data_IF_655801689390
#
_entry.id   IF_655801689390
#
_cell.length_a   1.000
_cell.length_b   1.000
_cell.length_c   1.000
_cell.angle_alpha   90.00
_cell.angle_beta   90.00
_cell.angle_gamma   90.00
#
_symmetry.space_group_name_H-M   'P 1'
#
loop_
_entity.id
_entity.type
_entity.pdbx_description
1 polymer ?
#
# COMPACT_ATOMS: atom_id res chain seq x y z
N UNK A 1 -54.01 -13.67 -45.62
CA UNK A 1 -53.29 -13.25 -44.13
C UNK A 1 -52.27 -12.17 -43.99
N UNK A 2 -52.64 -11.59 -43.48
CA UNK A 2 -51.83 -10.10 -43.60
C UNK A 2 -50.48 -10.52 -42.33
N UNK A 3 -48.95 -10.31 -42.87
CA UNK A 3 -48.13 -10.90 -42.10
C UNK A 3 -47.53 -10.09 -40.41
N UNK A 4 -47.22 -11.07 -39.56
CA UNK A 4 -47.52 -11.02 -38.31
C UNK A 4 -45.74 -9.77 -37.76
N UNK A 5 -46.32 -9.13 -37.23
CA UNK A 5 -45.09 -8.71 -36.05
C UNK A 5 -43.93 -8.13 -36.59
N UNK A 6 -43.60 -6.80 -36.02
CA UNK A 6 -43.95 -5.91 -34.74
C UNK A 6 -42.44 -6.16 -33.56
N UNK A 7 -41.65 -5.53 -33.33
CA UNK A 7 -40.89 -4.99 -32.72
C UNK A 7 -38.53 -5.35 -32.21
N UNK A 8 -38.37 -4.76 -33.91
CA UNK A 8 -37.51 -4.79 -33.55
C UNK A 8 -36.25 -3.49 -32.73
N UNK A 9 -37.00 -2.83 -31.93
CA UNK A 9 -36.52 -1.66 -31.49
C UNK A 9 -35.31 -1.81 -30.18
N UNK A 10 -35.81 -2.89 -29.53
CA UNK A 10 -35.56 -2.84 -28.16
C UNK A 10 -34.28 -3.45 -27.79
N UNK A 11 -33.41 -4.29 -28.68
CA UNK A 11 -32.34 -5.42 -28.24
C UNK A 11 -31.07 -4.26 -28.33
N UNK A 12 -30.93 -2.93 -29.34
CA UNK A 12 -29.59 -2.21 -29.50
C UNK A 12 -29.87 -0.92 -28.12
N UNK A 13 -30.57 -0.67 -26.99
CA UNK A 13 -30.24 -0.19 -26.23
C UNK A 13 -29.54 -1.47 -24.47
N UNK A 14 -30.04 -2.43 -24.97
CA UNK A 14 -29.41 -3.63 -23.75
C UNK A 14 -28.02 -3.78 -23.86
N UNK A 15 -27.80 -4.11 -25.39
CA UNK A 15 -25.96 -4.17 -25.93
C UNK A 15 -25.37 -3.09 -25.00
N UNK A 16 -25.30 -2.02 -25.61
CA UNK A 16 -24.11 -0.95 -24.82
C UNK A 16 -24.31 -1.14 -23.25
N UNK A 17 -25.42 -1.49 -22.10
CA UNK A 17 -25.19 -1.25 -21.13
C UNK A 17 -24.47 -2.46 -20.10
N UNK A 18 -24.53 -3.79 -21.23
CA UNK A 18 -23.98 -4.71 -21.25
C UNK A 18 -21.93 -4.95 -21.30
N UNK A 19 -21.92 -3.52 -22.44
CA UNK A 19 -20.38 -3.51 -22.56
C UNK A 19 -20.17 -2.57 -21.66
N UNK A 20 -20.81 -1.15 -21.16
CA UNK A 20 -19.89 -0.46 -19.91
C UNK A 20 -19.52 -1.65 -18.55
N UNK A 21 -20.92 -2.47 -18.10
CA UNK A 21 -21.03 -2.89 -17.13
C UNK A 21 -19.67 -4.14 -17.05
N UNK A 22 -19.15 -4.25 -17.64
CA UNK A 22 -17.79 -5.54 -17.90
C UNK A 22 -16.95 -4.78 -17.54
N UNK A 23 -16.39 -3.41 -18.10
CA UNK A 23 -14.89 -2.30 -18.25
C UNK A 23 -14.96 -2.08 -16.87
N UNK A 24 -16.22 -2.08 -15.92
CA UNK A 24 -15.82 -1.47 -14.70
C UNK A 24 -15.75 -2.60 -14.19
N UNK A 25 -16.16 -3.59 -14.11
CA UNK A 25 -16.22 -4.86 -13.23
C UNK A 25 -14.27 -5.70 -12.89
N UNK A 26 -13.48 -5.08 -14.11
CA UNK A 26 -12.39 -5.66 -14.16
C UNK A 26 -10.84 -4.91 -13.34
N UNK A 27 -11.43 -4.12 -12.81
CA UNK A 27 -10.63 -2.68 -12.20
C UNK A 27 -10.40 -2.73 -10.67
N UNK A 28 -10.46 -4.15 -9.94
CA UNK A 28 -10.07 -4.60 -8.79
C UNK A 28 -8.77 -5.45 -9.28
N UNK A 29 -7.43 -4.63 -9.65
CA UNK A 29 -6.08 -5.24 -9.08
C UNK A 29 -5.85 -5.09 -7.70
N UNK A 30 -5.86 -6.23 -7.16
CA UNK A 30 -5.56 -6.51 -6.04
C UNK A 30 -3.68 -6.04 -5.77
N UNK A 31 -3.53 -4.78 -5.65
CA UNK A 31 -2.27 -4.49 -5.66
C UNK A 31 -1.77 -5.65 -4.07
N UNK A 32 -1.09 -6.67 -4.34
CA UNK A 32 -0.39 -7.20 -3.54
C UNK A 32 0.76 -6.41 -2.74
N UNK A 33 0.63 -5.82 -2.05
CA UNK A 33 1.95 -5.43 -1.32
C UNK A 33 2.30 -6.37 -0.78
N UNK A 34 3.45 -6.80 -1.23
CA UNK A 34 4.26 -7.80 -0.90
C UNK A 34 5.32 -7.03 0.31
N UNK A 35 5.04 -7.11 1.63
CA UNK A 35 5.92 -6.62 2.56
C UNK A 35 7.13 -7.65 2.24
N UNK A 36 8.31 -6.89 1.05
CA UNK A 36 9.81 -6.91 1.65
C UNK A 36 10.11 -7.05 3.39
N UNK A 37 10.08 -7.90 4.35
CA UNK A 37 10.85 -8.02 5.51
C UNK A 37 12.60 -7.56 5.36
N UNK A 38 12.61 -6.09 5.72
CA UNK A 38 13.47 -5.44 5.69
C UNK A 38 14.09 -6.14 6.98
N UNK A 39 15.00 -6.94 6.64
CA UNK A 39 16.03 -7.14 8.23
C UNK A 39 17.10 -6.17 8.38
N UNK A 40 16.80 -5.39 9.68
CA UNK A 40 17.41 -4.01 9.87
C UNK A 40 18.03 -4.77 11.35
N UNK A 41 18.96 -4.44 11.84
CA UNK A 41 19.37 -4.65 13.11
C UNK A 41 19.62 -3.50 13.62
N UNK A 42 19.09 -3.90 15.52
CA UNK A 42 19.07 -2.58 16.02
C UNK A 42 19.29 -2.74 17.61
N UNK A 43 20.40 -1.80 17.67
CA UNK A 43 20.92 -2.51 19.14
C UNK A 43 20.80 -1.02 20.24
N UNK A 44 20.62 -1.84 21.32
CA UNK A 44 19.78 -0.33 22.51
C UNK A 44 21.10 -0.20 23.30
N UNK A 45 21.40 0.67 23.75
CA UNK A 45 21.93 1.45 25.39
C UNK A 45 21.09 1.85 26.37
N UNK A 46 21.40 2.32 27.45
CA UNK A 46 20.51 2.76 28.46
C UNK A 46 19.45 3.96 28.03
N UNK A 47 20.03 5.04 26.99
CA UNK A 47 19.14 6.21 26.04
C UNK A 47 19.50 6.18 25.24
N UNK A 48 19.84 5.25 24.17
CA UNK A 48 20.58 4.96 22.74
C UNK A 48 19.86 3.89 22.03
N UNK A 49 19.79 4.26 20.78
CA UNK A 49 19.02 3.38 20.00
C UNK A 49 19.84 2.90 18.68
N UNK A 50 20.83 2.08 18.56
CA UNK A 50 21.56 2.48 17.00
C UNK A 50 20.97 1.49 16.19
N UNK A 51 20.56 2.17 14.69
CA UNK A 51 19.85 0.97 13.27
C UNK A 51 20.56 1.07 12.70
N UNK A 52 20.75 -0.17 11.63
CA UNK A 52 21.86 -0.44 10.63
C UNK A 52 20.99 -1.29 10.10
N UNK A 53 21.41 -1.00 8.57
CA UNK A 53 20.70 -1.95 7.37
C UNK A 53 19.54 -1.88 7.06
N UNK A 54 19.01 -0.39 7.01
CA UNK A 54 18.22 0.70 6.41
C UNK A 54 18.66 0.91 4.72
N UNK A 55 17.83 1.25 4.06
CA UNK A 55 18.49 1.78 2.50
C UNK A 55 18.53 3.25 2.88
N UNK A 56 19.28 4.08 2.46
CA UNK A 56 19.74 5.45 2.09
C UNK A 56 18.55 6.30 1.89
N UNK A 57 17.71 7.04 3.45
CA UNK A 57 17.00 7.91 3.31
C UNK A 57 15.77 7.31 3.37
N UNK A 58 15.76 5.91 4.07
CA UNK A 58 14.98 4.90 4.06
C UNK A 58 14.19 5.58 6.09
N UNK A 59 13.09 5.80 5.78
CA UNK A 59 12.37 6.48 7.37
C UNK A 59 12.14 4.98 8.22
N UNK A 60 12.50 5.36 9.59
CA UNK A 60 12.25 4.33 10.59
C UNK A 60 11.65 5.12 11.56
N UNK A 61 10.89 4.80 12.56
CA UNK A 61 10.23 5.58 14.09
C UNK A 61 10.25 4.26 15.04
N UNK A 62 10.97 5.09 16.05
CA UNK A 62 11.08 4.56 17.32
C UNK A 62 9.81 4.32 18.15
N UNK A 63 9.12 3.33 18.63
CA UNK A 63 7.74 3.03 18.91
C UNK A 63 8.11 2.48 20.23
N UNK A 64 7.72 3.22 21.41
CA UNK A 64 7.64 2.82 22.78
C UNK A 64 6.86 2.16 23.31
N UNK A 65 7.05 0.83 24.26
CA UNK A 65 5.60 -0.35 24.71
C UNK A 65 4.76 0.01 24.45
N UNK A 66 3.97 1.27 24.69
CA UNK A 66 2.70 1.58 24.70
C UNK A 66 2.44 2.17 23.53
N UNK A 67 2.87 1.74 22.45
CA UNK A 67 2.49 2.21 20.92
C UNK A 67 2.94 3.52 20.49
N UNK A 68 3.36 4.61 21.58
CA UNK A 68 3.71 5.91 21.17
C UNK A 68 4.67 6.11 20.89
N UNK A 69 4.76 6.20 19.36
CA UNK A 69 6.28 7.41 18.37
C UNK A 69 6.71 7.91 19.17
N UNK A 70 8.00 8.05 19.46
CA UNK A 70 9.21 8.61 20.40
C UNK A 70 9.52 9.38 19.74
N UNK A 71 10.31 8.74 18.06
CA UNK A 71 10.72 10.00 17.20
C UNK A 71 10.80 9.07 15.72
N UNK A 72 10.87 10.02 15.19
CA UNK A 72 11.02 9.70 13.36
C UNK A 72 12.27 10.33 12.83
N UNK A 73 13.11 9.09 12.21
CA UNK A 73 14.23 9.59 11.22
C UNK A 73 14.11 9.04 9.87
N UNK A 74 15.40 9.87 9.06
CA UNK A 74 15.87 8.67 8.01
C UNK A 74 17.18 8.52 8.11
N UNK A 75 16.89 7.23 7.41
CA UNK A 75 18.58 6.61 7.57
C UNK A 75 19.47 7.26 6.52
N UNK A 76 21.02 8.12 7.20
CA UNK A 76 21.77 8.18 6.59
C UNK A 76 22.25 7.66 5.18
N UNK A 77 22.99 8.41 4.88
CA UNK A 77 24.12 7.67 3.24
C UNK A 77 24.50 6.20 3.57
N UNK A 78 24.62 5.55 4.48
CA UNK A 78 25.62 4.16 4.63
C UNK A 78 24.10 3.11 5.28
N UNK A 79 23.26 3.67 5.60
CA UNK A 79 21.67 3.16 6.41
C UNK A 79 21.60 3.08 7.33
N UNK A 80 22.83 3.85 8.04
CA UNK A 80 22.40 3.93 9.69
C UNK A 80 21.62 4.98 10.17
N UNK A 81 21.21 4.96 11.45
CA UNK A 81 20.33 5.27 12.66
C UNK A 81 20.50 5.32 13.55
N UNK A 82 20.61 6.75 14.36
CA UNK A 82 20.58 6.53 15.67
C UNK A 82 19.84 8.28 16.18
N UNK A 83 18.72 7.16 17.21
CA UNK A 83 17.71 8.03 18.13
C UNK A 83 18.54 8.17 19.55
N UNK A 84 18.47 9.03 19.67
CA UNK A 84 19.51 9.74 21.06
C UNK A 84 18.11 10.21 21.98
N UNK A 85 18.66 10.09 23.52
CA UNK A 85 17.88 10.71 24.48
C UNK A 85 15.95 9.88 24.58
N UNK A 86 16.08 8.16 24.61
CA UNK A 86 15.27 7.81 24.26
C UNK A 86 15.10 7.06 25.70
N UNK A 87 13.48 7.19 26.92
CA UNK A 87 13.24 7.01 27.75
C UNK A 87 13.47 5.59 28.00
#
# INVERSE_FOLDING_TARGET
MVGLAGGLRWGARAGALLLGAGLVASLTATVQTVSSSSSFDAVGSAEQVYVTGLAQDQSASLVAPGGTTLSTQSADAQGGLLFRNVP
#
